data_IF_992521878776
#
_entry.id   IF_992521878776
#
_cell.length_a   1.000
_cell.length_b   1.000
_cell.length_c   1.000
_cell.angle_alpha   90.00
_cell.angle_beta   90.00
_cell.angle_gamma   90.00
#
_symmetry.space_group_name_H-M   'P 1'
#
loop_
_entity.id
_entity.type
_entity.pdbx_description
1 polymer ?
#
# COMPACT_ATOMS: atom_id res chain seq x y z
N UNK A 1 -23.87 -23.29 -11.51
CA UNK A 1 -24.24 -22.90 -12.40
C UNK A 1 -23.22 -22.11 -13.28
N UNK A 2 -22.99 -22.49 -14.29
CA UNK A 2 -21.58 -21.80 -15.45
C UNK A 2 -22.28 -20.81 -16.10
N UNK A 3 -22.15 -19.29 -15.43
CA UNK A 3 -22.33 -18.48 -16.08
C UNK A 3 -21.87 -18.23 -17.23
N UNK A 4 -22.02 -17.88 -17.99
CA UNK A 4 -21.30 -17.25 -19.55
C UNK A 4 -20.74 -16.23 -19.02
N UNK A 5 -18.97 -15.99 -19.00
CA UNK A 5 -18.66 -14.55 -18.89
C UNK A 5 -18.17 -13.79 -19.91
N UNK A 6 -18.18 -12.54 -19.95
CA UNK A 6 -17.96 -11.66 -20.67
C UNK A 6 -16.42 -11.36 -21.51
N UNK A 7 -16.69 -11.21 -22.38
CA UNK A 7 -15.03 -11.37 -22.85
C UNK A 7 -14.30 -9.83 -22.22
N UNK A 8 -13.37 -9.95 -21.71
CA UNK A 8 -12.34 -8.89 -21.40
C UNK A 8 -11.86 -8.24 -22.70
N UNK A 9 -12.09 -6.41 -22.76
CA UNK A 9 -12.05 -5.85 -23.87
C UNK A 9 -10.03 -5.64 -24.07
N UNK A 10 -9.46 -5.63 -25.36
CA UNK A 10 -8.40 -5.30 -25.25
C UNK A 10 -8.04 -3.62 -24.84
N UNK A 11 -6.94 -3.17 -23.81
CA UNK A 11 -6.60 -1.62 -23.67
C UNK A 11 -5.45 -1.60 -24.11
N UNK A 12 -5.42 -0.27 -24.58
CA UNK A 12 -4.00 0.65 -24.65
C UNK A 12 -3.27 0.97 -23.65
N UNK A 13 -4.13 1.33 -22.53
CA UNK A 13 -3.09 1.51 -21.58
C UNK A 13 -3.53 1.21 -19.94
N UNK A 14 -2.81 0.78 -19.30
CA UNK A 14 -3.03 0.89 -17.61
C UNK A 14 -4.04 1.67 -17.16
N UNK A 15 -4.26 2.66 -17.50
CA UNK A 15 -5.52 3.75 -16.91
C UNK A 15 -6.69 3.63 -17.14
N UNK A 16 -7.08 3.18 -18.72
CA UNK A 16 -7.95 2.77 -19.42
C UNK A 16 -8.58 1.52 -18.71
N UNK A 17 -7.42 0.72 -18.46
CA UNK A 17 -8.26 -0.86 -17.73
C UNK A 17 -8.47 -0.59 -16.45
N UNK A 18 -7.92 0.56 -15.29
CA UNK A 18 -8.48 0.91 -13.99
C UNK A 18 -9.93 1.75 -14.40
N UNK A 19 -10.17 2.38 -15.48
CA UNK A 19 -11.25 3.18 -15.37
C UNK A 19 -12.18 1.89 -15.64
N UNK A 20 -12.13 0.93 -16.69
CA UNK A 20 -12.71 0.13 -16.92
C UNK A 20 -13.43 -0.80 -15.72
N UNK A 21 -12.20 -1.45 -14.78
CA UNK A 21 -12.71 -2.22 -13.66
C UNK A 21 -13.30 -1.39 -12.27
N UNK A 22 -12.97 -0.17 -12.45
CA UNK A 22 -13.50 0.72 -11.52
C UNK A 22 -15.13 0.56 -11.59
N UNK A 23 -15.34 0.68 -13.04
CA UNK A 23 -16.85 1.12 -13.93
C UNK A 23 -17.51 -0.16 -13.73
N UNK A 24 -17.25 -1.62 -13.84
CA UNK A 24 -17.90 -2.63 -14.08
C UNK A 24 -17.27 -3.76 -13.14
N UNK A 25 -18.12 -4.74 -13.15
CA UNK A 25 -18.16 -5.84 -12.07
C UNK A 25 -17.42 -6.57 -12.60
N UNK A 26 -16.26 -7.19 -11.82
CA UNK A 26 -15.43 -8.33 -12.42
C UNK A 26 -15.17 -9.69 -12.31
N UNK A 27 -16.87 -10.02 -11.30
CA UNK A 27 -17.52 -11.09 -11.14
C UNK A 27 -17.99 -11.34 -12.30
N UNK A 28 -18.57 -10.59 -13.52
CA UNK A 28 -19.06 -11.11 -15.03
C UNK A 28 -17.63 -11.19 -15.98
N UNK A 29 -16.41 -10.73 -15.58
CA UNK A 29 -15.52 -11.44 -16.26
C UNK A 29 -14.45 -12.19 -16.14
N UNK A 30 -14.55 -12.05 -14.55
CA UNK A 30 -13.26 -13.58 -14.08
C UNK A 30 -13.93 -14.50 -13.28
N UNK A 31 -12.79 -15.49 -13.50
CA UNK A 31 -13.17 -16.69 -12.62
C UNK A 31 -12.34 -16.76 -11.58
N UNK A 32 -13.21 -16.04 -10.53
CA UNK A 32 -13.03 -16.04 -8.87
C UNK A 32 -12.61 -17.35 -8.38
N UNK A 33 -13.31 -18.61 -8.89
CA UNK A 33 -12.62 -20.25 -7.79
C UNK A 33 -11.14 -20.13 -8.85
N UNK A 34 -10.62 -19.76 -9.75
CA UNK A 34 -9.44 -19.41 -10.20
C UNK A 34 -8.29 -18.96 -9.44
N UNK A 35 -8.88 -17.68 -8.87
CA UNK A 35 -7.93 -16.63 -7.96
C UNK A 35 -7.34 -17.34 -7.26
N UNK A 36 -5.79 -17.40 -7.66
CA UNK A 36 -4.66 -17.56 -6.92
C UNK A 36 -4.28 -16.06 -5.54
N UNK A 37 -3.95 -16.88 -4.20
CA UNK A 37 -3.00 -15.42 -3.44
C UNK A 37 -1.87 -15.21 -3.91
N UNK A 38 -1.68 -14.01 -4.60
CA UNK A 38 0.02 -13.96 -4.81
C UNK A 38 0.74 -13.19 -4.00
N UNK A 39 1.85 -13.44 -3.78
CA UNK A 39 2.79 -12.57 -2.69
C UNK A 39 3.75 -12.00 -3.63
N UNK A 40 3.27 -10.69 -3.55
CA UNK A 40 4.32 -9.82 -4.48
C UNK A 40 5.50 -8.95 -3.67
N UNK A 41 6.18 -9.94 -2.96
CA UNK A 41 7.31 -9.50 -2.72
C UNK A 41 8.32 -7.96 -3.00
N UNK A 42 8.15 -8.16 -4.07
CA UNK A 42 9.21 -6.73 -4.53
C UNK A 42 8.08 -5.77 -4.71
N UNK A 43 7.27 -5.74 -4.40
CA UNK A 43 6.31 -4.46 -4.65
C UNK A 43 6.60 -3.13 -3.83
N UNK A 44 7.29 -2.25 -4.05
CA UNK A 44 7.81 -1.35 -3.34
C UNK A 44 6.51 -0.25 -2.95
N UNK A 45 5.79 0.10 -1.42
CA UNK A 45 5.11 0.81 -1.34
C UNK A 45 5.76 2.48 -2.19
N UNK A 46 4.63 3.30 -2.47
CA UNK A 46 5.43 4.64 -3.22
C UNK A 46 5.75 5.23 -1.88
N UNK A 47 6.58 5.68 -1.60
CA UNK A 47 7.09 6.90 -1.07
C UNK A 47 6.86 8.08 -1.43
N UNK A 48 6.59 9.51 -0.78
CA UNK A 48 6.57 10.90 -0.67
C UNK A 48 7.52 11.32 0.01
N UNK A 49 8.15 12.31 -0.59
CA UNK A 49 9.53 12.90 0.90
C UNK A 49 8.39 14.43 1.52
N UNK A 50 8.62 14.18 2.72
CA UNK A 50 7.51 15.76 3.01
C UNK A 50 8.65 16.23 3.67
N UNK A 51 8.51 17.47 4.21
CA UNK A 51 9.22 18.50 5.06
C UNK A 51 9.02 18.47 6.53
N UNK A 52 9.52 18.26 7.58
CA UNK A 52 8.62 18.41 8.69
C UNK A 52 9.83 19.12 9.60
N UNK A 53 8.92 20.02 10.64
CA UNK A 53 9.80 20.95 12.00
C UNK A 53 9.30 20.05 12.74
N UNK A 54 10.64 19.78 13.74
CA UNK A 54 10.22 18.98 15.01
C UNK A 54 11.07 20.43 15.59
N UNK A 55 10.61 20.16 17.60
CA UNK A 55 11.67 20.92 18.37
C UNK A 55 12.75 19.30 18.53
N UNK A 56 13.88 20.26 18.88
CA UNK A 56 15.35 20.06 18.56
C UNK A 56 15.23 18.90 20.51
N UNK A 57 14.93 18.75 21.69
CA UNK A 57 14.68 17.72 22.26
C UNK A 57 13.81 16.92 22.19
N UNK A 58 12.85 16.70 21.11
CA UNK A 58 11.78 15.46 20.64
C UNK A 58 12.89 14.99 19.75
N UNK A 59 13.40 15.76 18.99
CA UNK A 59 14.33 14.74 17.66
C UNK A 59 15.28 13.51 18.27
N UNK A 60 16.14 14.76 19.43
CA UNK A 60 17.23 13.84 20.58
C UNK A 60 16.57 13.15 21.00
N UNK A 61 15.69 12.80 22.12
CA UNK A 61 14.66 11.89 22.93
C UNK A 61 14.29 10.91 21.50
N UNK A 62 13.84 10.87 20.21
CA UNK A 62 13.78 10.00 19.16
C UNK A 62 15.08 9.13 18.96
N UNK A 63 15.87 10.06 18.71
CA UNK A 63 17.21 9.52 18.07
C UNK A 63 17.70 8.09 19.44
N UNK A 64 17.81 8.88 20.81
CA UNK A 64 18.10 8.04 21.82
C UNK A 64 16.78 6.85 21.93
N UNK A 65 15.47 6.58 22.03
CA UNK A 65 15.01 6.20 21.83
C UNK A 65 15.30 5.00 20.74
N UNK A 66 15.58 5.11 19.44
CA UNK A 66 15.66 4.49 18.03
C UNK A 66 17.15 3.64 18.18
N UNK A 67 18.15 3.96 19.06
CA UNK A 67 19.73 3.48 19.27
C UNK A 67 19.45 2.37 20.00
N UNK A 68 18.49 2.59 21.11
CA UNK A 68 18.23 1.96 22.46
C UNK A 68 17.37 0.76 21.69
N UNK A 69 16.66 0.74 20.48
CA UNK A 69 15.73 -0.65 19.74
C UNK A 69 17.01 -0.76 18.93
N UNK A 70 18.21 -0.60 18.37
CA UNK A 70 18.78 -0.92 17.10
C UNK A 70 17.81 -0.36 16.02
N UNK A 71 17.48 0.48 15.78
CA UNK A 71 16.91 0.63 14.94
C UNK A 71 16.93 2.09 14.52
N UNK A 72 17.20 2.56 12.83
CA UNK A 72 17.08 4.42 12.60
C UNK A 72 16.59 4.81 13.08
N UNK A 73 16.62 6.09 13.25
CA UNK A 73 15.51 6.96 14.14
C UNK A 73 14.08 7.19 13.40
N UNK A 74 14.40 7.51 11.65
CA UNK A 74 13.50 7.83 10.89
C UNK A 74 12.56 6.37 10.43
N UNK A 75 12.81 5.30 10.72
CA UNK A 75 12.15 4.04 10.70
C UNK A 75 11.85 4.10 11.88
N UNK A 76 11.85 4.29 12.99
CA UNK A 76 10.72 4.40 14.42
C UNK A 76 10.09 5.14 14.16
N UNK A 77 10.16 6.76 13.71
CA UNK A 77 9.25 7.72 13.45
C UNK A 77 8.13 7.10 12.41
N UNK A 78 8.35 6.74 11.75
CA UNK A 78 7.70 5.65 10.67
C UNK A 78 6.63 4.86 11.04
N UNK A 79 6.93 4.02 12.06
CA UNK A 79 6.73 2.99 13.27
C UNK A 79 5.39 3.43 13.89
N UNK A 80 5.72 4.43 14.82
CA UNK A 80 5.26 5.44 15.76
C UNK A 80 4.12 5.93 15.18
N UNK A 81 4.07 6.41 13.85
CA UNK A 81 3.22 7.73 13.22
C UNK A 81 2.01 6.23 12.47
N UNK A 82 2.89 4.92 12.40
CA UNK A 82 1.13 3.81 11.91
C UNK A 82 0.79 3.55 12.58
N UNK A 83 1.44 3.20 14.22
CA UNK A 83 0.95 2.91 15.38
C UNK A 83 -0.37 3.75 15.87
N UNK A 84 0.07 5.22 16.00
CA UNK A 84 -0.78 5.43 16.12
C UNK A 84 -2.38 6.00 15.22
N UNK A 85 -1.78 5.96 14.08
CA UNK A 85 -3.01 5.41 13.11
C UNK A 85 -3.64 4.51 13.13
N UNK A 86 -3.29 3.28 13.62
CA UNK A 86 -3.90 2.27 14.11
C UNK A 86 -4.89 2.34 15.05
N UNK A 87 -4.15 2.59 16.10
CA UNK A 87 -5.37 3.06 17.20
C UNK A 87 -6.43 3.65 17.60
N UNK A 88 -6.43 4.64 15.87
CA UNK A 88 -8.11 5.25 15.86
C UNK A 88 -9.09 4.64 14.67
#
# INVERSE_FOLDING_TARGET
MNKQRKTIPTFANEAQERAFWEANDSTDYLDWSKANKVTLPNLKPTTKTISLRLPQHLLDSIKAAANSRDVPYQSLIKIWLQEKLRAH
#
